data_IF_681361001453
#
_entry.id   IF_681361001453
#
_cell.length_a   1.000
_cell.length_b   1.000
_cell.length_c   1.000
_cell.angle_alpha   90.00
_cell.angle_beta   90.00
_cell.angle_gamma   90.00
#
_symmetry.space_group_name_H-M   'P 1'
#
loop_
_entity.id
_entity.type
_entity.pdbx_description
1 polymer ?
#
# COMPACT_ATOMS: atom_id res chain seq x y z
N UNK A 1 -1.19 9.05 10.28
CA UNK A 1 -0.56 9.13 8.58
C UNK A 1 -0.17 7.38 8.42
N UNK A 2 0.36 6.92 7.26
CA UNK A 2 0.75 6.33 6.84
C UNK A 2 2.10 6.00 6.15
N UNK A 3 2.05 4.47 5.87
CA UNK A 3 3.43 4.19 4.79
C UNK A 3 3.09 3.77 3.54
N UNK A 4 2.69 4.10 2.64
CA UNK A 4 2.31 3.36 1.57
C UNK A 4 2.83 2.35 0.88
N UNK A 5 2.53 1.18 1.01
CA UNK A 5 2.60 -0.05 0.46
C UNK A 5 2.85 -1.01 1.53
N UNK A 6 2.17 -0.40 2.52
CA UNK A 6 2.48 -1.01 4.23
C UNK A 6 0.71 -1.96 4.32
N UNK A 7 0.43 -2.27 3.22
CA UNK A 7 -0.75 -3.31 3.20
C UNK A 7 -1.57 -3.70 4.54
N UNK A 8 -0.85 -4.78 5.38
CA UNK A 8 -1.01 -5.35 6.61
C UNK A 8 -1.24 -4.46 7.46
N UNK A 9 -0.69 -2.97 7.56
CA UNK A 9 -0.42 -1.98 8.91
C UNK A 9 0.18 -2.61 9.63
N UNK A 10 1.78 -3.14 9.18
CA UNK A 10 2.87 -3.66 10.20
C UNK A 10 3.81 -2.14 10.96
N UNK A 11 3.45 -1.24 9.87
CA UNK A 11 4.66 -0.25 10.27
C UNK A 11 5.46 -0.15 9.30
N UNK A 12 5.96 -1.59 8.45
CA UNK A 12 7.36 -1.19 7.95
C UNK A 12 6.77 -1.88 6.66
N UNK A 13 7.33 -1.85 5.39
CA UNK A 13 7.28 -2.39 4.02
C UNK A 13 7.95 -3.65 3.99
N UNK A 14 6.74 -5.01 3.42
CA UNK A 14 7.28 -6.27 3.62
C UNK A 14 6.56 -6.67 2.31
N UNK A 15 7.66 -6.52 1.44
CA UNK A 15 7.12 -6.66 -0.22
C UNK A 15 6.38 -7.52 -0.37
N UNK A 16 6.46 -9.11 -0.08
CA UNK A 16 5.62 -10.48 -0.26
C UNK A 16 4.99 -9.92 0.51
N UNK A 17 4.81 -10.10 1.54
CA UNK A 17 3.66 -9.95 2.47
C UNK A 17 2.70 -9.00 2.28
N UNK A 18 2.86 -8.03 2.09
CA UNK A 18 2.17 -6.53 1.93
C UNK A 18 1.48 -7.01 0.44
N UNK A 19 2.27 -7.41 -0.83
CA UNK A 19 1.86 -8.01 -2.23
C UNK A 19 0.97 -8.77 -1.89
N UNK A 20 0.89 -9.78 -0.76
CA UNK A 20 -0.09 -10.82 -0.92
C UNK A 20 -1.46 -10.45 -0.25
N UNK A 21 -1.22 -9.70 1.14
CA UNK A 21 -2.50 -8.54 1.39
C UNK A 21 -3.51 -8.00 0.66
N UNK A 22 -2.81 -6.99 -0.42
CA UNK A 22 -3.68 -6.46 -1.54
C UNK A 22 -3.75 -7.51 -2.98
N UNK A 23 -2.93 -8.46 -2.64
CA UNK A 23 -4.02 -9.57 -3.83
C UNK A 23 -5.12 -10.30 -3.61
N UNK A 24 -5.12 -10.47 -2.11
CA UNK A 24 -6.58 -11.17 -1.15
C UNK A 24 -7.31 -10.47 -1.07
N UNK A 25 -6.99 -8.59 -1.19
CA UNK A 25 -8.03 -8.29 -0.78
C UNK A 25 -8.60 -7.28 -2.52
N UNK A 26 -7.85 -7.69 -3.56
CA UNK A 26 -8.24 -8.08 -4.83
C UNK A 26 -9.37 -9.16 -5.36
N UNK A 27 -8.81 -10.31 -5.05
CA UNK A 27 -8.96 -11.59 -5.77
C UNK A 27 -10.14 -12.46 -4.92
N UNK A 28 -9.95 -12.09 -3.45
CA UNK A 28 -10.77 -13.05 -2.44
C UNK A 28 -11.48 -12.50 -1.97
N UNK A 29 -11.72 -10.66 -1.78
CA UNK A 29 -12.39 -9.97 -0.98
C UNK A 29 -12.00 -10.16 0.11
N UNK A 30 -11.11 -10.57 1.13
CA UNK A 30 -10.55 -10.35 2.67
C UNK A 30 -11.16 -9.46 2.88
N UNK A 31 -11.71 -9.48 4.58
CA UNK A 31 -12.18 -8.36 5.06
C UNK A 31 -10.65 -7.83 6.52
N UNK A 32 -10.79 -6.85 6.87
CA UNK A 32 -9.27 -6.83 7.63
C UNK A 32 -8.39 -5.36 6.81
N UNK A 33 -8.42 -5.35 5.69
CA UNK A 33 -7.93 -3.71 5.52
C UNK A 33 -8.63 -2.87 5.87
N UNK A 34 -7.58 -2.12 6.40
CA UNK A 34 -8.16 -0.64 7.64
C UNK A 34 -7.77 0.18 6.87
N UNK A 35 -6.55 0.09 6.05
CA UNK A 35 -6.04 1.61 4.98
C UNK A 35 -5.82 1.20 3.43
N UNK A 36 -7.05 1.76 3.06
CA UNK A 36 -6.88 1.48 1.06
C UNK A 36 -5.97 2.28 0.70
N UNK A 37 -5.92 3.26 1.09
CA UNK A 37 -4.60 4.34 1.01
C UNK A 37 -3.42 3.56 1.00
N UNK A 38 -2.70 2.94 1.77
CA UNK A 38 -1.68 2.49 1.99
C UNK A 38 -1.60 1.12 0.54
N UNK A 39 -2.58 0.52 0.51
CA UNK A 39 -2.63 -0.54 -0.57
C UNK A 39 -2.39 0.04 -1.91
N UNK A 40 -2.94 1.61 -2.12
CA UNK A 40 -2.72 2.21 -3.56
C UNK A 40 -1.05 2.59 -3.97
N UNK A 41 -0.30 1.50 -4.15
CA UNK A 41 0.93 2.11 -4.25
C UNK A 41 1.52 2.75 -5.29
N UNK A 42 0.58 3.01 -6.67
CA UNK A 42 1.03 4.25 -7.75
C UNK A 42 0.62 5.32 -7.66
N UNK A 43 -0.36 5.23 -6.56
CA UNK A 43 -1.00 6.66 -6.19
C UNK A 43 -2.08 7.48 -6.98
N UNK A 44 -3.14 6.39 -7.66
CA UNK A 44 -3.81 6.71 -8.91
C UNK A 44 -5.37 6.64 -8.50
N UNK A 45 -4.94 6.66 -7.07
CA UNK A 45 -6.67 7.00 -6.47
C UNK A 45 -7.48 5.12 -6.77
N UNK A 46 -6.75 4.50 -7.29
CA UNK A 46 -7.47 3.13 -7.71
C UNK A 46 -6.57 1.75 -6.76
N UNK A 47 -7.61 1.17 -6.32
CA UNK A 47 -6.61 0.11 -5.84
C UNK A 47 -6.92 -0.97 -6.72
N UNK A 48 -5.75 -1.65 -7.46
CA UNK A 48 -5.82 -2.57 -8.76
C UNK A 48 -5.10 -3.16 -8.74
N UNK A 49 -4.66 -4.11 -9.70
CA UNK A 49 -3.39 -5.04 -9.75
C UNK A 49 -1.98 -4.67 -10.32
N UNK A 50 -2.18 -3.56 -10.51
CA UNK A 50 -0.77 -2.68 -10.82
C UNK A 50 -0.74 -2.40 -9.47
N UNK A 51 -0.95 -2.32 -8.66
CA UNK A 51 -0.07 -1.79 -6.88
C UNK A 51 0.37 -2.95 -6.57
N UNK A 52 -0.16 -4.08 -6.30
CA UNK A 52 0.85 -4.98 -5.67
C UNK A 52 2.36 -5.41 -6.50
N UNK A 53 2.13 -5.30 -8.03
CA UNK A 53 3.22 -5.52 -9.27
C UNK A 53 3.99 -4.12 -8.71
N UNK A 54 3.54 -2.73 -8.35
CA UNK A 54 4.46 -2.29 -8.48
C UNK A 54 5.45 -1.94 -7.34
N UNK A 55 4.64 -2.75 -6.16
CA UNK A 55 5.38 -3.19 -5.04
C UNK A 55 6.31 -4.16 -4.72
N UNK A 56 6.26 -5.16 -5.56
CA UNK A 56 6.75 -6.20 -5.77
C UNK A 56 7.92 -5.97 -6.93
N UNK A 57 7.88 -5.14 -7.34
CA UNK A 57 9.14 -4.48 -8.42
C UNK A 57 10.29 -3.75 -7.94
N UNK A 58 9.72 -2.65 -6.84
CA UNK A 58 10.48 -1.90 -5.80
C UNK A 58 11.52 -3.09 -5.00
N UNK A 59 10.19 -3.95 -4.41
CA UNK A 59 11.09 -4.63 -3.42
C UNK A 59 12.62 -6.09 -4.01
N UNK A 60 11.83 -6.19 -5.74
CA UNK A 60 12.19 -7.71 -5.90
C UNK A 60 13.60 -7.15 -7.20
N UNK A 61 12.60 -5.88 -7.89
CA UNK A 61 13.28 -5.90 -9.52
C UNK A 61 14.15 -4.87 -9.65
N UNK A 62 14.59 -3.59 -8.24
CA UNK A 62 15.04 -2.31 -8.28
C UNK A 62 13.61 -1.36 -9.31
N UNK A 63 12.73 -1.92 -9.16
CA UNK A 63 11.57 -0.28 -9.70
C UNK A 63 11.64 0.58 -8.96
N UNK A 64 10.99 1.61 -9.32
CA UNK A 64 11.53 2.42 -8.89
C UNK A 64 10.57 3.07 -7.44
N UNK A 65 11.13 3.89 -6.41
CA UNK A 65 10.44 4.32 -5.24
C UNK A 65 8.65 4.25 -5.65
N UNK A 66 7.84 3.94 -4.56
CA UNK A 66 6.56 4.29 -4.38
C UNK A 66 6.70 5.81 -3.56
N UNK A 67 5.53 6.46 -4.71
CA UNK A 67 4.81 7.76 -4.14
C UNK A 67 4.84 7.97 -2.46
N UNK A 68 5.48 9.17 -2.21
CA UNK A 68 5.09 9.56 -0.73
C UNK A 68 3.75 9.09 -0.05
N UNK A 69 3.19 8.98 1.10
CA UNK A 69 4.72 8.67 1.66
C UNK A 69 5.26 7.39 2.30
N UNK A 70 6.45 7.29 1.96
CA UNK A 70 7.51 6.27 1.28
C UNK A 70 8.96 6.68 1.72
N UNK A 71 9.66 5.91 1.87
CA UNK A 71 9.25 4.56 2.93
C UNK A 71 8.83 4.85 4.30
N UNK A 72 9.09 5.86 4.91
CA UNK A 72 8.87 6.71 6.08
C UNK A 72 6.98 6.90 6.45
N UNK A 73 6.66 6.56 7.41
CA UNK A 73 5.01 7.61 7.52
C UNK A 73 5.04 8.59 7.27
N UNK A 74 4.12 9.24 6.75
CA UNK A 74 3.53 9.91 6.55
C UNK A 74 2.30 10.85 6.43
N UNK A 75 1.75 11.76 5.91
CA UNK A 75 0.49 11.89 5.16
C UNK A 75 0.25 12.09 3.79
N UNK A 76 -1.01 11.32 3.14
CA UNK A 76 -1.08 10.97 1.97
C UNK A 76 -0.98 12.65 1.29
N UNK A 77 0.07 12.88 0.01
CA UNK A 77 0.13 13.93 -0.22
C UNK A 77 -1.27 14.72 -1.75
N UNK A 78 -1.83 13.36 -1.52
CA UNK A 78 -2.90 13.53 -2.85
C UNK A 78 -3.90 13.50 -2.21
N UNK A 79 -4.61 14.37 -2.65
CA UNK A 79 -6.75 14.06 -2.56
C UNK A 79 -7.57 13.10 -3.16
N UNK A 80 -7.11 11.66 -2.55
CA UNK A 80 -8.18 10.86 -3.54
C UNK A 80 -9.34 10.35 -2.09
N UNK A 81 -10.10 9.23 -2.35
CA UNK A 81 -11.27 8.97 -2.12
C UNK A 81 -10.92 7.71 -0.82
N UNK A 82 -9.45 7.46 -1.06
CA UNK A 82 -9.50 5.64 -0.54
C UNK A 82 -9.29 6.26 1.27
N UNK A 83 -9.64 5.60 1.88
CA UNK A 83 -9.61 5.83 3.43
C UNK A 83 -8.22 5.00 3.90
N UNK A 84 -8.37 5.44 4.95
CA UNK A 84 -6.85 4.72 5.77
C UNK A 84 -7.68 5.50 7.39
N UNK A 85 -8.04 4.16 8.13
CA UNK A 85 -8.89 4.08 9.20
C UNK A 85 -7.68 3.83 10.11
N UNK A 86 -7.31 2.99 10.18
CA UNK A 86 -5.89 2.32 10.86
C UNK A 86 -4.70 2.03 10.12
N UNK A 87 -3.68 2.73 10.22
CA UNK A 87 -2.18 2.00 9.67
C UNK A 87 -1.49 1.82 10.82
N UNK A 88 -0.03 1.02 10.09
CA UNK A 88 0.67 0.39 10.69
C UNK A 88 1.37 2.17 11.76
N UNK A 89 1.27 3.14 11.16
CA UNK A 89 2.19 4.23 11.76
C UNK A 89 1.00 5.10 12.49
N UNK A 90 1.75 6.16 13.18
CA UNK A 90 0.91 7.25 13.67
C UNK A 90 1.02 8.49 12.91
#
# INVERSE_FOLDING_TARGET
>A
GLVRGDANSSGSIEPLADAIVALNYLFVSVSGVTCLDALDCNDDATVNLADPVMLLAWGFAMGSPLPAPFPDCGVDPTDDRLTCEVSGCL
#
